data_IF_901808186012
#
_entry.id   IF_901808186012
#
_cell.length_a   1.000
_cell.length_b   1.000
_cell.length_c   1.000
_cell.angle_alpha   90.00
_cell.angle_beta   90.00
_cell.angle_gamma   90.00
#
_symmetry.space_group_name_H-M   'P 1'
#
loop_
_entity.id
_entity.type
_entity.pdbx_description
1 polymer ?
#
# COMPACT_ATOMS: atom_id res chain seq x y z
N UNK A 1 -101.90 17.88 -28.48
CA UNK A 1 -101.62 17.18 -27.36
C UNK A 1 -101.01 15.77 -27.34
N UNK A 2 -101.98 14.95 -28.42
CA UNK A 2 -101.83 13.51 -28.15
C UNK A 2 -100.63 13.60 -29.15
N UNK A 3 -101.07 14.30 -30.51
CA UNK A 3 -99.78 14.09 -31.52
C UNK A 3 -98.37 15.02 -31.14
N UNK A 4 -98.90 15.83 -30.42
CA UNK A 4 -97.00 16.29 -30.28
C UNK A 4 -96.11 15.88 -29.55
N UNK A 5 -97.00 15.35 -28.36
CA UNK A 5 -95.74 14.10 -27.20
C UNK A 5 -95.67 12.92 -27.81
N UNK A 6 -95.87 12.48 -28.88
CA UNK A 6 -95.44 11.09 -29.52
C UNK A 6 -94.52 11.40 -30.82
N UNK A 7 -95.09 12.83 -31.32
CA UNK A 7 -93.63 13.14 -31.95
C UNK A 7 -92.54 13.42 -31.30
N UNK A 8 -92.76 14.21 -30.44
CA UNK A 8 -91.43 14.34 -29.15
C UNK A 8 -90.68 13.24 -29.15
N UNK A 9 -91.28 12.31 -28.62
CA UNK A 9 -90.71 10.97 -28.11
C UNK A 9 -89.96 10.07 -29.37
N UNK A 10 -90.76 10.41 -30.22
CA UNK A 10 -89.90 9.52 -31.94
C UNK A 10 -88.73 10.24 -31.72
N UNK A 11 -88.94 11.63 -32.08
CA UNK A 11 -87.55 12.76 -32.37
C UNK A 11 -86.42 12.39 -31.30
N UNK A 12 -86.69 11.75 -30.03
CA UNK A 12 -85.97 12.32 -28.82
C UNK A 12 -85.04 10.60 -28.89
N UNK A 13 -86.05 9.85 -29.62
CA UNK A 13 -85.51 8.04 -29.59
C UNK A 13 -84.49 8.19 -30.69
N UNK A 14 -85.20 8.84 -32.31
CA UNK A 14 -83.93 9.14 -33.08
C UNK A 14 -82.89 9.72 -32.93
N UNK A 15 -82.88 10.88 -32.22
CA UNK A 15 -81.53 11.15 -31.56
C UNK A 15 -80.61 11.29 -30.85
N UNK A 16 -81.33 10.02 -29.56
CA UNK A 16 -80.47 9.43 -29.15
C UNK A 16 -79.75 8.19 -29.94
N UNK A 17 -80.20 7.83 -30.76
CA UNK A 17 -79.73 6.14 -31.65
C UNK A 17 -78.16 7.20 -32.60
N UNK A 18 -78.57 8.46 -32.62
CA UNK A 18 -77.42 9.14 -32.91
C UNK A 18 -76.13 9.14 -32.26
N UNK A 19 -76.37 9.08 -30.98
CA UNK A 19 -75.29 9.06 -29.63
C UNK A 19 -74.75 8.09 -29.44
N UNK A 20 -75.26 6.86 -29.42
CA UNK A 20 -74.88 5.39 -29.02
C UNK A 20 -75.69 4.54 -29.79
N UNK A 21 -74.22 3.20 -30.65
CA UNK A 21 -75.04 2.28 -31.43
C UNK A 21 -75.85 1.48 -30.37
N UNK A 22 -75.78 1.34 -28.90
CA UNK A 22 -76.55 0.63 -28.08
C UNK A 22 -78.14 0.83 -28.52
N UNK A 23 -78.63 2.74 -28.73
CA UNK A 23 -80.00 3.09 -28.57
C UNK A 23 -80.42 2.53 -29.94
N UNK A 24 -79.31 2.19 -30.80
CA UNK A 24 -80.30 2.27 -32.49
C UNK A 24 -80.53 0.39 -32.50
N UNK A 25 -79.69 -0.77 -31.35
CA UNK A 25 -80.09 -1.47 -31.38
C UNK A 25 -81.28 -2.25 -30.17
N UNK A 26 -81.18 -1.27 -29.27
CA UNK A 26 -82.76 -1.77 -28.16
C UNK A 26 -83.85 -1.40 -29.04
N UNK A 27 -84.14 0.04 -30.34
CA UNK A 27 -84.67 0.06 -30.95
C UNK A 27 -85.29 -0.34 -31.97
N UNK A 28 -84.40 -1.31 -32.92
CA UNK A 28 -84.62 -2.45 -33.75
C UNK A 28 -85.16 -3.65 -33.21
N UNK A 29 -84.61 -3.92 -32.27
CA UNK A 29 -85.22 -5.35 -31.51
C UNK A 29 -86.57 -4.99 -30.83
N UNK A 30 -87.09 -3.50 -30.53
CA UNK A 30 -87.86 -3.51 -29.97
C UNK A 30 -89.07 -3.51 -31.20
N UNK A 31 -88.43 -2.95 -32.13
CA UNK A 31 -89.24 -2.50 -33.71
C UNK A 31 -89.79 -3.94 -33.96
N UNK A 32 -88.90 -4.91 -33.87
CA UNK A 32 -89.55 -6.31 -34.68
C UNK A 32 -90.13 -6.73 -33.57
N UNK A 33 -90.50 -7.38 -32.53
CA UNK A 33 -90.89 -7.22 -31.12
C UNK A 33 -92.38 -7.07 -31.19
N UNK A 34 -92.67 -5.93 -31.65
CA UNK A 34 -94.36 -5.31 -30.82
C UNK A 34 -94.64 -4.69 -32.86
N UNK A 35 -94.27 -5.39 -34.15
CA UNK A 35 -95.15 -5.33 -35.52
C UNK A 35 -96.33 -4.89 -35.12
N UNK A 36 -96.89 -5.88 -34.93
CA UNK A 36 -98.51 -5.95 -34.67
C UNK A 36 -98.66 -5.27 -34.13
N UNK A 37 -98.06 -4.22 -32.63
CA UNK A 37 -99.15 -3.33 -31.97
C UNK A 37 -98.75 -2.00 -33.05
N UNK A 38 -97.83 -1.80 -33.69
CA UNK A 38 -97.64 -0.80 -34.48
C UNK A 38 -98.35 -0.54 -36.18
N UNK A 39 -98.71 -2.16 -36.23
CA UNK A 39 -99.57 -2.15 -37.66
C UNK A 39 -101.19 -1.29 -37.23
N UNK A 40 -101.73 -1.92 -36.18
CA UNK A 40 -102.58 -1.72 -35.38
C UNK A 40 -102.78 -0.26 -35.58
N UNK A 41 -102.00 0.19 -34.76
CA UNK A 41 -101.69 2.00 -34.71
C UNK A 41 -101.96 2.54 -35.67
N UNK A 42 -101.13 2.90 -36.97
CA UNK A 42 -100.97 3.12 -38.12
C UNK A 42 -102.79 2.33 -38.78
N UNK A 43 -102.65 1.56 -38.64
CA UNK A 43 -104.54 1.18 -39.11
C UNK A 43 -105.75 2.32 -38.73
N UNK A 44 -105.67 2.51 -37.36
CA UNK A 44 -106.13 3.50 -36.73
C UNK A 44 -105.72 5.01 -37.00
N UNK A 45 -104.77 5.80 -37.37
CA UNK A 45 -104.22 6.66 -37.60
C UNK A 45 -104.09 6.95 -39.49
N UNK A 46 -104.62 6.04 -40.01
CA UNK A 46 -104.67 6.16 -41.43
C UNK A 46 -106.55 6.09 -41.71
N UNK A 47 -107.33 5.70 -40.84
CA UNK A 47 -108.43 6.05 -40.91
C UNK A 47 -108.61 7.63 -39.89
N UNK A 48 -107.95 8.21 -39.34
CA UNK A 48 -108.26 9.02 -39.12
C UNK A 48 -107.57 10.69 -39.99
N UNK A 49 -106.45 10.10 -40.53
CA UNK A 49 -106.04 11.23 -41.52
C UNK A 49 -107.24 11.48 -42.65
N UNK A 50 -107.66 10.23 -42.94
CA UNK A 50 -108.89 10.43 -43.80
C UNK A 50 -110.24 11.40 -43.71
N UNK A 51 -110.76 11.23 -42.67
CA UNK A 51 -112.01 11.32 -41.51
C UNK A 51 -112.78 10.44 -41.90
N UNK A 52 -112.53 9.12 -41.54
CA UNK A 52 -113.88 8.43 -41.92
C UNK A 52 -113.86 7.04 -41.49
N UNK A 53 -114.32 8.03 -40.51
CA UNK A 53 -115.04 6.64 -39.18
C UNK A 53 -116.60 6.24 -39.56
N UNK A 54 -116.73 4.88 -40.43
CA UNK A 54 -117.84 4.69 -40.85
C UNK A 54 -118.50 3.94 -39.39
N UNK A 55 -119.76 4.36 -38.67
CA UNK A 55 -120.23 4.19 -37.08
C UNK A 55 -118.84 4.05 -35.88
N UNK A 56 -119.35 5.41 -35.77
CA UNK A 56 -118.49 5.65 -34.81
C UNK A 56 -119.68 4.58 -33.55
N UNK A 57 -118.71 4.27 -32.27
CA UNK A 57 -118.95 2.96 -31.13
C UNK A 57 -118.17 3.29 -30.50
N UNK A 58 -118.66 2.93 -28.95
CA UNK A 58 -118.27 3.16 -27.53
C UNK A 58 -116.91 2.45 -27.84
N UNK A 59 -116.87 0.99 -28.33
CA UNK A 59 -116.25 -0.02 -28.33
C UNK A 59 -115.35 0.62 -29.16
N UNK A 60 -115.33 0.84 -30.65
CA UNK A 60 -113.60 1.08 -31.26
C UNK A 60 -113.04 2.42 -30.33
N UNK A 61 -113.60 3.34 -29.94
CA UNK A 61 -113.05 4.36 -28.87
C UNK A 61 -112.54 3.66 -28.07
N UNK A 62 -112.85 2.50 -27.08
CA UNK A 62 -112.08 1.82 -25.87
C UNK A 62 -111.05 0.83 -26.24
N UNK A 63 -110.97 -0.27 -27.95
CA UNK A 63 -109.69 -0.08 -28.19
C UNK A 63 -108.85 1.01 -29.09
N UNK A 64 -109.20 1.57 -29.33
CA UNK A 64 -108.19 3.14 -28.84
C UNK A 64 -107.80 3.45 -28.56
N UNK A 65 -108.23 3.70 -26.88
CA UNK A 65 -107.42 4.59 -26.08
C UNK A 65 -106.73 3.16 -25.52
N UNK A 66 -107.28 1.75 -25.83
CA UNK A 66 -106.01 0.85 -25.09
C UNK A 66 -105.24 0.62 -25.85
N UNK A 67 -104.89 0.68 -27.22
CA UNK A 67 -103.62 0.70 -27.83
C UNK A 67 -102.72 1.40 -27.81
N UNK A 68 -103.49 3.19 -28.08
CA UNK A 68 -102.62 4.17 -27.35
C UNK A 68 -101.89 3.69 -25.88
N UNK A 69 -102.58 3.41 -24.97
CA UNK A 69 -102.27 3.53 -23.78
C UNK A 69 -100.85 2.48 -23.42
N UNK A 70 -101.14 0.83 -24.24
CA UNK A 70 -100.13 0.46 -24.15
C UNK A 70 -98.94 0.43 -25.41
N UNK A 71 -98.98 1.68 -26.15
CA UNK A 71 -97.90 2.02 -26.87
C UNK A 71 -97.18 3.28 -26.07
N UNK A 72 -97.96 3.95 -25.67
CA UNK A 72 -96.88 4.80 -24.70
C UNK A 72 -96.23 4.10 -23.02
N UNK A 73 -97.16 2.87 -23.05
CA UNK A 73 -96.58 2.03 -22.02
C UNK A 73 -94.86 1.58 -22.48
N UNK A 74 -95.18 0.79 -23.06
CA UNK A 74 -94.16 0.53 -24.25
C UNK A 74 -93.09 1.56 -23.93
N UNK A 75 -93.32 2.62 -24.90
CA UNK A 75 -92.72 3.55 -24.96
C UNK A 75 -91.87 3.97 -23.56
N UNK A 76 -92.45 4.51 -22.54
CA UNK A 76 -91.76 4.62 -21.62
C UNK A 76 -91.19 3.60 -20.91
N UNK A 77 -91.28 2.46 -20.86
CA UNK A 77 -90.47 1.13 -20.90
C UNK A 77 -89.25 1.39 -21.68
N UNK A 78 -89.03 1.70 -22.93
CA UNK A 78 -88.04 1.56 -23.92
C UNK A 78 -86.83 2.65 -23.07
N UNK A 79 -88.08 3.66 -22.71
CA UNK A 79 -86.78 4.80 -22.38
C UNK A 79 -86.08 4.88 -20.94
N UNK A 80 -87.42 4.02 -19.96
CA UNK A 80 -86.17 3.77 -19.02
C UNK A 80 -85.15 2.09 -18.65
N UNK A 81 -85.46 1.35 -19.69
CA UNK A 81 -84.29 0.53 -20.21
C UNK A 81 -83.29 1.05 -20.33
N UNK A 82 -83.49 2.05 -21.70
CA UNK A 82 -82.26 2.71 -22.12
C UNK A 82 -81.42 3.81 -21.17
N UNK A 83 -82.12 4.49 -20.84
CA UNK A 83 -81.63 5.04 -19.04
C UNK A 83 -80.64 4.12 -18.31
N UNK A 84 -81.75 3.28 -17.98
CA UNK A 84 -80.63 2.40 -17.19
C UNK A 84 -79.85 1.78 -17.47
N UNK A 85 -79.35 1.19 -18.76
CA UNK A 85 -78.15 0.86 -19.44
C UNK A 85 -77.18 1.78 -19.42
N UNK A 86 -77.53 2.88 -19.91
CA UNK A 86 -76.98 4.44 -20.64
C UNK A 86 -76.49 4.23 -18.58
N UNK A 87 -76.85 4.21 -17.82
CA UNK A 87 -76.27 4.64 -16.23
C UNK A 87 -75.44 3.34 -15.98
N UNK A 88 -75.77 2.35 -16.22
CA UNK A 88 -74.65 1.21 -15.97
C UNK A 88 -73.59 1.00 -16.96
N UNK A 89 -73.72 1.83 -18.00
CA UNK A 89 -72.63 1.26 -19.03
C UNK A 89 -71.65 2.38 -18.51
N UNK A 90 -71.93 3.99 -18.19
CA UNK A 90 -71.04 5.07 -17.30
C UNK A 90 -70.25 4.42 -16.37
N UNK A 91 -71.51 4.19 -15.24
CA UNK A 91 -70.63 3.79 -14.41
C UNK A 91 -69.76 2.59 -14.53
N UNK A 92 -70.15 1.64 -15.08
CA UNK A 92 -68.95 1.01 -15.17
C UNK A 92 -67.34 1.61 -16.14
N UNK A 93 -67.90 2.26 -17.01
CA UNK A 93 -66.50 2.96 -17.44
C UNK A 93 -65.58 3.81 -16.11
N UNK A 94 -66.63 4.75 -15.56
CA UNK A 94 -66.18 5.36 -14.33
C UNK A 94 -65.33 4.97 -13.47
N UNK A 95 -65.90 3.52 -12.93
CA UNK A 95 -65.38 2.42 -12.02
C UNK A 95 -64.18 2.10 -12.87
N UNK A 96 -63.94 1.85 -13.89
CA UNK A 96 -63.28 1.07 -14.57
C UNK A 96 -61.77 2.47 -14.29
N UNK A 97 -62.09 3.52 -14.39
CA UNK A 97 -61.10 5.14 -14.37
C UNK A 97 -60.90 5.20 -13.28
N UNK A 98 -61.45 4.70 -12.15
CA UNK A 98 -61.31 4.69 -10.86
C UNK A 98 -59.99 4.15 -10.53
N UNK A 99 -60.65 3.02 -10.93
CA UNK A 99 -59.50 1.75 -10.52
C UNK A 99 -58.08 2.20 -10.93
N UNK A 100 -57.98 2.30 -11.82
CA UNK A 100 -56.66 2.37 -12.91
C UNK A 100 -55.40 3.36 -12.66
N UNK A 101 -56.70 4.58 -12.03
CA UNK A 101 -56.36 5.91 -11.12
C UNK A 101 -55.80 5.26 -9.93
N UNK A 102 -55.96 4.67 -9.12
CA UNK A 102 -55.87 3.94 -7.51
C UNK A 102 -54.50 3.35 -8.32
N UNK A 103 -54.33 2.32 -8.90
CA UNK A 103 -53.27 1.54 -9.17
C UNK A 103 -51.97 2.63 -9.50
N UNK A 104 -52.31 3.66 -10.99
CA UNK A 104 -51.33 4.73 -10.71
C UNK A 104 -50.46 5.41 -9.80
N UNK A 105 -51.73 5.79 -8.58
CA UNK A 105 -51.20 6.07 -7.70
C UNK A 105 -50.64 5.40 -6.44
N UNK A 106 -51.27 4.40 -6.54
CA UNK A 106 -50.21 3.51 -5.80
C UNK A 106 -48.78 3.20 -6.10
N UNK A 107 -48.50 3.07 -7.79
CA UNK A 107 -47.13 2.92 -8.19
C UNK A 107 -46.74 4.49 -8.26
N UNK A 108 -47.16 5.02 -8.09
CA UNK A 108 -46.38 6.37 -8.16
C UNK A 108 -45.75 6.63 -6.46
N UNK A 109 -46.41 6.25 -4.80
CA UNK A 109 -46.28 6.47 -4.33
C UNK A 109 -44.86 5.31 -3.96
N UNK A 110 -45.14 4.20 -4.72
CA UNK A 110 -44.24 3.01 -4.34
C UNK A 110 -42.84 3.70 -4.81
N UNK A 111 -42.65 4.12 -6.43
CA UNK A 111 -41.73 4.89 -6.61
C UNK A 111 -41.15 6.12 -5.87
N UNK A 112 -41.85 7.29 -5.21
CA UNK A 112 -41.63 7.64 -4.53
C UNK A 112 -40.92 6.89 -3.04
N UNK A 113 -41.69 6.28 -2.88
CA UNK A 113 -40.71 5.63 -1.13
C UNK A 113 -39.05 4.97 -1.56
N UNK A 114 -39.47 4.22 -2.76
CA UNK A 114 -38.58 3.60 -3.19
C UNK A 114 -36.94 4.33 -3.97
N UNK A 115 -37.23 5.36 -4.20
CA UNK A 115 -36.22 5.96 -5.16
C UNK A 115 -35.38 6.41 -3.91
N UNK A 116 -35.75 7.37 -2.46
CA UNK A 116 -35.13 7.57 -1.04
C UNK A 116 -34.16 6.63 -0.82
N UNK A 117 -34.90 5.61 -0.46
CA UNK A 117 -34.34 4.25 -0.20
C UNK A 117 -32.97 4.07 -0.79
N UNK A 118 -33.03 3.90 -2.36
CA UNK A 118 -31.85 3.43 -3.33
C UNK A 118 -31.21 4.75 -3.05
N UNK A 119 -30.76 5.57 -2.92
CA UNK A 119 -30.19 6.97 -3.01
C UNK A 119 -29.35 6.13 -1.34
N UNK A 120 -30.12 6.01 -0.56
CA UNK A 120 -29.43 6.37 0.54
C UNK A 120 -28.42 4.97 0.69
N UNK A 121 -28.93 3.72 0.05
CA UNK A 121 -28.26 2.75 0.31
C UNK A 121 -26.83 2.94 -0.24
N UNK A 122 -27.28 3.42 -1.93
CA UNK A 122 -26.11 3.89 -2.78
C UNK A 122 -24.92 4.43 -2.20
N UNK A 123 -25.19 5.74 -0.88
CA UNK A 123 -25.10 6.97 -0.62
C UNK A 123 -23.91 5.97 0.68
N UNK A 124 -24.50 5.25 1.35
CA UNK A 124 -23.77 4.06 2.63
C UNK A 124 -22.89 3.01 1.62
N UNK A 125 -23.11 2.46 0.48
CA UNK A 125 -22.40 2.04 -0.05
C UNK A 125 -21.07 2.05 -0.65
N UNK A 126 -21.19 3.83 -1.27
CA UNK A 126 -19.75 4.18 -1.32
C UNK A 126 -19.07 4.96 -0.25
N UNK A 127 -19.63 5.36 0.60
CA UNK A 127 -19.13 5.87 1.37
C UNK A 127 -18.60 4.87 2.57
N UNK A 128 -18.67 3.34 2.54
CA UNK A 128 -17.70 2.50 2.87
C UNK A 128 -16.86 1.87 2.01
N UNK A 129 -17.04 1.88 0.89
CA UNK A 129 -15.80 1.70 -0.43
C UNK A 129 -14.81 2.53 -0.03
N UNK A 130 -15.05 3.67 -0.30
CA UNK A 130 -14.08 4.81 0.23
C UNK A 130 -12.86 4.56 1.71
N UNK A 131 -14.41 4.63 2.60
CA UNK A 131 -13.29 4.52 4.02
C UNK A 131 -12.85 2.77 3.88
N UNK A 132 -12.83 1.87 3.29
CA UNK A 132 -12.17 0.84 3.03
C UNK A 132 -10.87 1.08 2.21
N UNK A 133 -10.71 1.61 0.87
CA UNK A 133 -10.16 2.13 -0.19
C UNK A 133 -8.95 2.89 0.84
N UNK A 134 -9.42 4.29 1.52
CA UNK A 134 -8.59 4.86 2.34
C UNK A 134 -7.62 4.10 3.23
N UNK A 135 -8.18 3.15 4.29
CA UNK A 135 -7.71 2.01 5.17
C UNK A 135 -6.91 1.24 4.54
N UNK A 136 -7.07 0.76 3.38
CA UNK A 136 -6.41 0.13 2.53
C UNK A 136 -4.91 0.54 2.11
N UNK A 137 -5.31 2.01 1.53
CA UNK A 137 -4.38 2.82 0.97
C UNK A 137 -3.40 2.94 2.38
N UNK A 138 -3.81 3.14 3.51
CA UNK A 138 -2.98 3.78 4.64
C UNK A 138 -2.46 2.68 5.45
N UNK A 139 -2.34 1.03 5.39
CA UNK A 139 -2.17 0.36 5.60
C UNK A 139 -1.17 -0.22 4.39
N UNK A 140 -1.17 0.43 3.33
CA UNK A 140 0.20 -0.03 2.38
C UNK A 140 0.84 0.65 2.53
N UNK A 141 0.54 2.12 3.18
CA UNK A 141 1.88 3.10 3.16
C UNK A 141 2.63 2.20 4.62
N UNK A 142 1.51 2.28 5.31
CA UNK A 142 2.72 2.02 6.64
C UNK A 142 3.48 0.23 6.63
N UNK A 143 2.80 -0.42 5.63
CA UNK A 143 3.83 -1.50 5.33
C UNK A 143 4.56 -0.89 4.31
N UNK A 144 5.26 -0.21 3.28
CA UNK A 144 5.94 0.30 2.88
C UNK A 144 6.93 0.85 3.62
N UNK A 145 6.50 1.68 4.51
CA UNK A 145 7.77 2.76 5.70
C UNK A 145 8.49 1.59 6.65
N UNK A 146 7.55 0.62 7.08
CA UNK A 146 7.84 -0.26 7.94
C UNK A 146 8.73 -1.41 7.22
N UNK A 147 8.79 -2.27 5.52
CA UNK A 147 9.75 -2.55 4.91
C UNK A 147 10.99 -1.89 4.54
N UNK A 148 10.97 -0.28 4.53
CA UNK A 148 11.78 0.02 4.32
C UNK A 148 13.32 0.67 5.36
N UNK A 149 11.89 0.64 6.45
CA UNK A 149 13.08 0.24 7.54
C UNK A 149 13.96 -0.72 8.43
N UNK A 150 12.61 -1.87 8.10
CA UNK A 150 13.40 -3.01 7.87
C UNK A 150 14.46 -3.30 7.16
N UNK A 151 14.35 -3.07 5.89
CA UNK A 151 15.78 -2.90 4.37
C UNK A 151 16.67 -2.21 5.38
N UNK A 152 16.31 -1.07 5.59
CA UNK A 152 17.67 -0.01 6.42
C UNK A 152 18.36 -0.51 6.95
N UNK A 153 17.74 -1.52 8.35
CA UNK A 153 18.62 -1.87 9.21
C UNK A 153 19.40 -3.44 8.54
N UNK A 154 18.68 -3.85 7.79
CA UNK A 154 19.64 -5.46 7.23
C UNK A 154 20.21 -4.89 6.57
N UNK A 155 20.39 -3.74 5.73
CA UNK A 155 21.56 -3.26 4.92
C UNK A 155 22.76 -2.51 5.59
N UNK A 156 22.44 -2.34 6.98
CA UNK A 156 23.32 -2.10 8.08
C UNK A 156 24.25 -2.88 8.74
N UNK A 157 23.77 -4.39 8.62
CA UNK A 157 24.38 -4.98 9.41
C UNK A 157 24.70 -6.12 8.22
N UNK A 158 24.21 -6.23 6.66
CA UNK A 158 24.83 -6.74 5.91
C UNK A 158 25.38 -6.39 4.95
N UNK A 159 25.82 -6.69 3.89
CA UNK A 159 26.24 -5.86 2.45
C UNK A 159 24.89 -6.17 1.34
N UNK A 160 24.23 -5.21 1.04
CA UNK A 160 22.95 -4.83 0.04
C UNK A 160 23.12 -6.38 -1.12
N UNK A 161 23.81 -6.86 -1.33
CA UNK A 161 23.76 -8.03 -2.32
C UNK A 161 23.47 -9.05 -1.83
N UNK A 162 24.33 -9.57 -0.44
CA UNK A 162 23.98 -10.93 0.67
C UNK A 162 22.77 -10.42 1.38
N UNK A 163 22.76 -9.58 1.49
CA UNK A 163 20.92 -9.27 2.49
C UNK A 163 19.80 -9.26 1.64
N UNK A 164 20.17 -8.79 -0.26
CA UNK A 164 18.89 -9.25 -0.95
C UNK A 164 18.84 -10.36 -1.19
N UNK A 165 20.10 -11.54 -1.34
CA UNK A 165 19.53 -12.97 -1.23
C UNK A 165 19.02 -13.56 -0.30
N UNK A 166 19.63 -13.27 0.95
CA UNK A 166 19.14 -13.75 2.05
C UNK A 166 17.16 -13.51 2.09
N UNK A 167 16.62 -12.05 1.84
CA UNK A 167 15.33 -12.20 1.73
C UNK A 167 15.03 -12.48 0.26
N UNK A 168 15.38 -13.20 -0.55
CA UNK A 168 14.54 -14.04 -1.20
C UNK A 168 14.77 -15.60 -0.91
N UNK A 169 15.49 -16.06 0.32
CA UNK A 169 15.23 -16.85 0.89
C UNK A 169 16.12 -17.92 0.23
N UNK A 170 17.22 -17.22 -0.68
CA UNK A 170 18.07 -18.10 -0.95
C UNK A 170 19.97 -18.39 -0.44
N UNK A 171 20.06 -19.16 -0.40
CA UNK A 171 21.07 -19.90 0.25
C UNK A 171 22.64 -18.85 -0.32
N UNK A 172 23.05 -17.92 0.75
CA UNK A 172 24.63 -17.22 0.41
C UNK A 172 25.86 -18.06 0.50
N UNK A 173 26.00 -18.72 -0.97
CA UNK A 173 27.40 -19.51 -1.21
C UNK A 173 28.67 -18.81 -0.35
N UNK A 174 29.47 -19.27 -0.11
CA UNK A 174 30.82 -18.62 -0.02
C UNK A 174 31.41 -18.03 -1.41
N UNK A 175 32.01 -17.05 -1.19
CA UNK A 175 32.79 -16.73 -2.51
C UNK A 175 34.26 -16.74 -2.69
N UNK A 176 35.19 -16.94 -3.63
CA UNK A 176 36.18 -16.56 -3.30
C UNK A 176 36.69 -15.41 -4.13
N UNK A 177 37.50 -14.70 -3.51
CA UNK A 177 37.75 -13.44 -4.31
C UNK A 177 39.28 -13.51 -4.54
N UNK A 178 39.70 -13.03 -5.88
CA UNK A 178 41.25 -13.07 -5.76
C UNK A 178 42.26 -12.14 -5.56
N UNK A 179 41.39 -10.89 -5.22
CA UNK A 179 42.38 -10.02 -4.44
C UNK A 179 41.18 -9.28 -3.92
N UNK A 180 41.77 -8.59 -2.77
CA UNK A 180 41.04 -8.07 -1.80
C UNK A 180 42.18 -7.22 -0.59
N UNK A 181 41.93 -5.61 -0.33
CA UNK A 181 42.67 -5.28 0.71
C UNK A 181 42.05 -4.78 1.64
N UNK A 182 43.00 -5.33 2.96
CA UNK A 182 42.38 -5.32 3.83
C UNK A 182 43.11 -4.22 4.95
N UNK A 183 42.32 -3.77 5.84
CA UNK A 183 42.86 -2.47 6.88
C UNK A 183 42.94 -3.75 8.26
N UNK A 184 43.55 -3.14 8.82
CA UNK A 184 43.39 -3.71 10.80
C UNK A 184 44.16 -2.47 11.53
N UNK A 185 43.39 -1.42 12.38
CA UNK A 185 43.77 -0.76 12.99
C UNK A 185 43.50 -1.49 15.01
N UNK A 186 44.63 -0.77 15.50
CA UNK A 186 44.47 -0.71 16.79
C UNK A 186 44.91 0.27 17.73
N UNK A 187 44.23 0.53 18.72
CA UNK A 187 44.60 1.30 19.75
C UNK A 187 45.69 1.64 20.66
N UNK A 188 46.96 1.96 20.55
CA UNK A 188 48.28 2.08 20.62
C UNK A 188 47.71 1.97 22.62
N UNK A 189 47.92 0.70 23.30
CA UNK A 189 47.91 0.99 24.78
C UNK A 189 46.63 0.91 25.40
N UNK A 190 45.81 0.53 24.52
CA UNK A 190 44.32 0.27 24.96
C UNK A 190 44.29 -0.20 25.97
N UNK A 191 44.14 -1.46 26.26
CA UNK A 191 45.00 -2.24 27.55
C UNK A 191 45.16 -1.25 29.10
N UNK A 192 46.01 -0.33 28.54
CA UNK A 192 46.41 0.46 29.87
C UNK A 192 45.60 1.59 30.21
N UNK A 193 44.90 2.25 29.12
CA UNK A 193 43.56 3.03 29.11
C UNK A 193 42.61 2.44 29.93
N UNK A 194 42.39 1.52 29.10
CA UNK A 194 41.07 0.35 29.85
C UNK A 194 41.07 0.49 31.04
N UNK A 195 42.15 0.21 31.47
CA UNK A 195 42.70 -0.35 33.04
C UNK A 195 42.76 0.79 33.80
N UNK A 196 42.96 1.92 33.52
CA UNK A 196 42.48 3.54 33.96
C UNK A 196 41.71 3.96 33.79
N UNK A 197 40.33 2.99 33.50
CA UNK A 197 39.10 4.23 32.91
C UNK A 197 38.15 3.14 33.29
N UNK A 198 36.95 3.77 33.54
CA UNK A 198 35.78 3.16 34.07
C UNK A 198 35.20 2.82 32.71
N UNK A 199 34.49 1.11 32.86
CA UNK A 199 33.96 1.22 31.46
C UNK A 199 33.13 1.82 31.08
N UNK A 200 32.53 2.91 31.87
CA UNK A 200 31.24 3.84 30.73
C UNK A 200 32.42 4.71 29.84
N UNK A 201 33.47 4.53 30.36
CA UNK A 201 34.51 6.03 29.52
C UNK A 201 34.90 5.33 28.78
N UNK A 202 35.50 4.24 28.83
CA UNK A 202 35.85 3.48 27.50
C UNK A 202 34.56 3.04 26.52
N UNK A 203 33.62 2.90 26.36
CA UNK A 203 32.60 2.90 25.61
C UNK A 203 32.05 4.34 25.44
N UNK A 204 32.88 5.12 25.99
CA UNK A 204 32.32 6.51 25.25
C UNK A 204 33.61 6.70 24.52
N UNK A 205 34.91 6.53 24.52
CA UNK A 205 36.24 6.93 23.60
C UNK A 205 35.73 5.88 22.65
N UNK A 206 35.62 4.78 22.45
CA UNK A 206 35.38 3.63 21.25
C UNK A 206 34.04 4.43 20.61
N UNK A 207 33.00 4.73 21.13
CA UNK A 207 31.78 4.99 20.10
C UNK A 207 32.42 6.42 19.58
N UNK A 208 32.97 7.31 20.22
CA UNK A 208 33.44 8.55 19.43
C UNK A 208 34.72 8.42 18.58
N UNK A 209 35.25 7.18 18.47
CA UNK A 209 36.23 7.37 17.54
C UNK A 209 35.75 6.41 16.62
N UNK A 210 34.85 5.24 16.93
CA UNK A 210 34.20 4.81 15.16
C UNK A 210 33.87 5.55 14.93
N UNK A 211 32.67 6.42 15.58
CA UNK A 211 31.76 7.32 14.82
C UNK A 211 32.78 7.88 13.84
N UNK A 212 33.56 9.37 13.83
CA UNK A 212 34.58 9.52 13.17
C UNK A 212 35.10 8.49 12.45
N UNK A 213 35.24 7.08 12.15
CA UNK A 213 35.80 6.03 11.55
C UNK A 213 34.77 5.91 10.22
N UNK A 214 33.61 5.64 10.82
CA UNK A 214 32.11 5.53 10.07
C UNK A 214 31.81 6.43 9.04
N UNK A 215 32.10 7.61 9.55
CA UNK A 215 31.97 9.21 8.95
C UNK A 215 33.18 8.95 7.48
N UNK A 216 34.11 8.70 7.83
CA UNK A 216 34.96 8.73 6.76
C UNK A 216 34.94 7.48 5.75
N UNK A 217 34.59 6.09 6.36
CA UNK A 217 34.24 5.20 5.35
C UNK A 217 33.01 5.31 4.01
N UNK A 218 32.00 5.77 4.64
CA UNK A 218 31.05 6.70 3.99
C UNK A 218 31.36 7.02 2.71
N UNK A 219 32.88 7.84 2.62
CA UNK A 219 33.33 8.00 1.06
C UNK A 219 33.95 7.74 0.17
N UNK A 220 34.41 6.16 1.09
CA UNK A 220 35.45 5.37 0.00
C UNK A 220 34.44 3.82 -0.03
N UNK A 221 35.26 3.48 -1.25
CA UNK A 221 34.51 1.87 -1.92
C UNK A 221 35.11 1.04 -0.80
N UNK A 222 34.27 0.68 0.10
CA UNK A 222 35.20 0.25 1.47
C UNK A 222 33.90 -0.57 2.15
N UNK A 223 33.91 -2.12 3.02
CA UNK A 223 33.11 -2.40 3.69
C UNK A 223 33.73 -2.31 4.86
N UNK A 224 33.09 -2.71 6.46
CA UNK A 224 33.56 -2.68 8.16
C UNK A 224 33.16 -4.42 7.83
N UNK A 225 34.10 -4.81 8.27
CA UNK A 225 34.27 -5.97 9.29
C UNK A 225 33.81 -6.12 10.39
N UNK A 226 33.00 -6.64 11.18
CA UNK A 226 32.74 -6.87 12.28
C UNK A 226 33.67 -7.83 13.25
N UNK A 227 34.61 -7.21 14.15
CA UNK A 227 35.57 -7.76 14.57
C UNK A 227 35.57 -7.92 15.95
N UNK A 228 36.25 -8.41 17.14
CA UNK A 228 36.33 -8.84 18.50
C UNK A 228 36.95 -7.90 18.88
N UNK A 229 37.17 -6.72 19.90
CA UNK A 229 37.77 -5.87 20.53
C UNK A 229 37.87 -4.95 20.10
N UNK A 230 38.81 -3.88 20.31
CA UNK A 230 38.99 -2.59 19.79
C UNK A 230 39.75 -2.66 18.44
N UNK A 231 40.15 -3.76 17.99
CA UNK A 231 39.91 -3.39 16.55
C UNK A 231 39.48 -3.27 15.55
N UNK A 232 40.06 -2.09 14.57
CA UNK A 232 38.97 -1.87 13.37
C UNK A 232 39.71 -2.42 12.26
N UNK A 233 38.58 -3.21 11.50
CA UNK A 233 38.60 -3.76 10.41
C UNK A 233 37.83 -3.42 9.19
N UNK A 234 38.48 -3.37 8.42
CA UNK A 234 37.91 -2.59 7.09
C UNK A 234 38.60 -3.36 5.67
N UNK A 235 37.55 -3.87 4.89
CA UNK A 235 38.36 -4.66 3.19
C UNK A 235 37.78 -3.79 2.39
N UNK A 236 38.62 -3.39 1.14
CA UNK A 236 37.87 -3.28 -0.25
C UNK A 236 38.43 -4.74 -1.03
N UNK A 237 37.29 -4.68 -2.11
CA UNK A 237 37.30 -5.49 -3.44
C UNK A 237 36.48 -6.75 -2.82
N UNK A 238 35.57 -6.45 -1.69
CA UNK A 238 34.61 -7.16 -1.55
C UNK A 238 33.56 -6.21 -0.52
N UNK A 239 31.89 -6.50 -1.17
CA UNK A 239 31.06 -7.64 -1.74
C UNK A 239 31.16 -7.55 -2.68
N UNK A 240 31.93 -6.11 -3.49
CA UNK A 240 31.82 -5.85 -4.87
C UNK A 240 32.79 -5.77 -5.31
N UNK A 241 33.65 -6.28 -6.45
CA UNK A 241 34.73 -6.31 -7.06
C UNK A 241 35.72 -4.80 -7.84
N UNK A 242 35.96 -4.42 -7.07
CA UNK A 242 36.44 -2.94 -7.93
C UNK A 242 37.74 -3.20 -9.14
N UNK A 243 38.23 -4.50 -9.18
CA UNK A 243 39.62 -4.56 -9.84
C UNK A 243 41.16 -4.70 -9.08
N UNK A 244 41.78 -3.62 -9.33
CA UNK A 244 42.74 -3.27 -8.37
C UNK A 244 42.82 -1.46 -7.66
N UNK A 245 41.96 -0.97 -7.86
CA UNK A 245 41.16 -0.14 -7.41
C UNK A 245 41.22 -0.18 -5.51
N UNK A 246 40.40 -1.32 -5.19
CA UNK A 246 40.70 -1.37 -3.70
C UNK A 246 41.98 -1.02 -2.77
N UNK A 247 43.48 -1.17 -3.89
CA UNK A 247 44.50 -1.03 -2.83
C UNK A 247 44.54 0.37 -2.56
N UNK A 248 43.94 1.38 -3.47
CA UNK A 248 43.81 2.67 -3.12
C UNK A 248 43.20 3.22 -2.49
N UNK A 249 41.56 2.97 -2.40
CA UNK A 249 40.35 3.01 -1.63
C UNK A 249 41.35 2.76 0.11
N UNK A 250 41.62 1.18 0.66
CA UNK A 250 42.14 1.15 1.24
C UNK A 250 43.49 2.38 1.73
N UNK A 251 44.01 2.56 1.18
CA UNK A 251 45.40 3.78 1.55
C UNK A 251 44.79 4.98 1.45
N UNK A 252 43.49 5.43 0.88
CA UNK A 252 43.13 7.07 0.56
C UNK A 252 42.33 7.23 2.12
N UNK A 253 41.74 5.98 2.89
CA UNK A 253 40.91 5.75 3.90
C UNK A 253 42.01 5.62 5.22
N UNK A 254 42.48 5.02 5.13
CA UNK A 254 43.86 4.93 5.85
C UNK A 254 44.84 6.45 5.94
N UNK A 255 45.18 7.02 5.32
CA UNK A 255 45.94 8.29 5.43
C UNK A 255 44.94 9.27 5.94
N UNK A 256 43.38 9.61 5.19
CA UNK A 256 42.38 10.29 6.36
C UNK A 256 41.82 10.00 7.32
N UNK A 257 42.12 8.31 8.08
CA UNK A 257 42.13 7.74 9.31
C UNK A 257 42.87 8.61 10.75
N UNK A 258 44.30 8.13 9.58
CA UNK A 258 45.72 8.69 10.29
C UNK A 258 45.82 10.12 10.60
N UNK A 259 45.30 11.39 9.69
CA UNK A 259 44.82 12.32 9.85
C UNK A 259 44.25 13.23 10.81
N UNK A 260 42.97 12.65 10.78
CA UNK A 260 41.69 13.10 11.35
C UNK A 260 42.03 12.63 12.90
N UNK A 261 42.26 11.59 13.24
CA UNK A 261 42.72 10.62 14.85
C UNK A 261 44.15 11.71 15.39
N UNK A 262 44.91 12.24 15.15
CA UNK A 262 46.51 12.91 14.98
C UNK A 262 45.62 14.07 16.50
N UNK A 263 44.63 14.70 16.47
CA UNK A 263 44.18 15.78 16.81
C UNK A 263 42.88 15.32 18.61
N UNK A 264 42.70 13.89 17.89
CA UNK A 264 41.78 13.07 18.91
C UNK A 264 41.92 12.99 20.55
N UNK A 265 41.39 13.69 20.95
CA UNK A 265 41.92 13.74 22.56
C UNK A 265 40.85 12.48 23.64
N UNK A 266 41.47 12.15 24.28
CA UNK A 266 40.77 10.84 24.76
C UNK A 266 39.62 11.68 26.03
N UNK A 267 38.24 11.72 25.71
CA UNK A 267 37.42 12.62 26.51
C UNK A 267 37.57 12.53 27.86
N UNK A 268 38.19 11.66 28.38
CA UNK A 268 38.57 11.26 30.26
C UNK A 268 39.43 11.86 30.28
N UNK A 269 40.43 12.23 29.72
CA UNK A 269 42.08 11.91 29.49
C UNK A 269 42.63 12.98 28.53
N UNK A 270 41.67 14.60 28.80
CA UNK A 270 42.00 15.89 27.86
C UNK A 270 43.92 16.06 27.23
N UNK A 271 45.09 15.23 28.35
CA UNK A 271 46.10 15.55 28.13
C UNK A 271 46.59 14.38 27.34
N UNK A 272 46.06 13.17 27.02
CA UNK A 272 46.32 12.24 25.73
C UNK A 272 45.61 12.42 24.69
N UNK A 273 46.35 12.28 23.81
CA UNK A 273 45.78 11.84 22.16
C UNK A 273 45.70 10.07 22.07
N UNK A 274 44.36 9.69 21.49
CA UNK A 274 44.69 8.23 20.65
C UNK A 274 46.06 7.63 19.44
N UNK A 275 46.97 7.23 19.84
CA UNK A 275 47.64 6.84 18.62
C UNK A 275 47.20 5.68 17.98
N UNK A 276 47.50 5.40 16.56
CA UNK A 276 46.60 3.82 16.03
C UNK A 276 47.80 3.76 15.35
N UNK A 277 47.57 2.02 15.31
CA UNK A 277 48.98 1.14 14.86
C UNK A 277 47.81 0.54 13.58
N UNK A 278 48.54 0.93 12.44
CA UNK A 278 47.64 0.56 11.23
C UNK A 278 48.63 -0.15 10.63
N UNK A 279 47.42 -1.18 9.85
CA UNK A 279 48.58 -2.82 9.22
C UNK A 279 47.53 -2.88 7.77
N UNK A 280 47.88 -3.20 6.69
CA UNK A 280 47.13 -3.27 5.47
C UNK A 280 48.18 -4.63 5.10
N UNK A 281 47.18 -5.21 4.21
CA UNK A 281 47.74 -6.01 3.52
C UNK A 281 46.79 -6.60 2.09
N UNK A 282 47.60 -6.68 0.78
CA UNK A 282 46.79 -7.40 -0.72
C UNK A 282 46.90 -8.64 -0.76
N UNK A 283 45.72 -9.33 -0.89
CA UNK A 283 45.73 -10.48 -1.23
C UNK A 283 44.06 -11.85 -1.84
N UNK A 284 44.48 -13.16 -1.35
CA UNK A 284 42.74 -13.47 -2.20
C UNK A 284 42.52 -14.10 -0.84
N UNK A 285 40.94 -13.78 -0.10
CA UNK A 285 40.17 -14.26 0.38
C UNK A 285 38.69 -14.96 0.39
N UNK A 286 37.99 -15.57 0.91
CA UNK A 286 36.82 -16.47 0.99
C UNK A 286 35.82 -15.57 2.08
N UNK A 287 34.90 -15.02 0.92
CA UNK A 287 33.99 -14.47 2.29
C UNK A 287 32.55 -14.68 2.25
N UNK A 288 31.75 -15.08 2.90
CA UNK A 288 30.52 -15.69 3.44
C UNK A 288 29.47 -15.64 4.07
N UNK A 289 28.53 -16.03 4.25
CA UNK A 289 27.57 -15.47 5.61
C UNK A 289 27.56 -16.80 6.42
N UNK A 290 28.21 -16.65 7.97
CA UNK A 290 27.69 -17.80 8.91
C UNK A 290 27.17 -17.71 9.87
N UNK A 291 26.60 -18.66 10.55
CA UNK A 291 25.12 -18.69 11.34
C UNK A 291 23.90 -18.64 10.87
N UNK A 292 22.86 -19.15 11.10
CA UNK A 292 21.44 -19.14 10.70
C UNK A 292 20.74 -18.13 11.30
N UNK A 293 20.73 -17.92 12.99
CA UNK A 293 19.98 -16.85 13.55
C UNK A 293 20.75 -15.30 13.84
N UNK A 294 21.83 -15.24 13.69
CA UNK A 294 22.10 -14.21 13.28
C UNK A 294 23.74 -14.40 12.28
N UNK A 295 22.83 -14.05 11.30
CA UNK A 295 23.81 -14.18 10.00
C UNK A 295 24.98 -12.94 10.21
N UNK A 296 26.31 -13.24 9.91
CA UNK A 296 27.16 -12.81 9.75
C UNK A 296 28.05 -12.67 8.79
N UNK A 297 28.31 -11.73 7.84
CA UNK A 297 29.34 -11.79 6.34
C UNK A 297 30.90 -11.77 6.94
N UNK A 298 31.26 -12.91 7.48
CA UNK A 298 32.99 -13.48 7.58
C UNK A 298 33.70 -13.36 6.12
N UNK A 299 34.83 -13.07 6.61
CA UNK A 299 36.22 -13.22 5.89
C UNK A 299 36.77 -14.24 6.58
N UNK A 300 37.37 -15.14 5.90
CA UNK A 300 38.60 -16.45 5.83
C UNK A 300 39.64 -16.38 4.86
N UNK A 301 40.81 -16.55 5.57
CA UNK A 301 41.67 -17.27 4.81
C UNK A 301 42.84 -16.49 5.47
N UNK A 302 44.42 -16.53 4.33
CA UNK A 302 45.58 -15.88 4.92
C UNK A 302 45.85 -14.32 5.22
N UNK A 303 45.28 -14.06 3.87
CA UNK A 303 45.33 -12.77 3.82
C UNK A 303 44.80 -12.05 5.15
N UNK A 304 43.55 -12.13 5.83
CA UNK A 304 43.32 -11.64 7.29
C UNK A 304 44.60 -11.81 8.10
N UNK A 305 45.08 -12.82 8.65
CA UNK A 305 45.87 -13.40 9.39
C UNK A 305 47.09 -12.62 9.07
N UNK A 306 48.00 -12.25 7.82
CA UNK A 306 48.45 -11.47 7.09
C UNK A 306 48.52 -10.01 7.75
N UNK A 307 46.73 -9.72 7.56
CA UNK A 307 46.56 -7.90 7.83
C UNK A 307 46.88 -7.56 8.99
N UNK A 308 46.39 -8.59 10.16
CA UNK A 308 46.75 -8.35 11.43
C UNK A 308 47.84 -8.42 11.73
N UNK A 309 49.27 -9.35 11.20
CA UNK A 309 50.45 -8.95 11.26
C UNK A 309 51.03 -7.86 10.84
N UNK A 310 50.48 -7.50 10.01
CA UNK A 310 51.05 -6.06 9.59
C UNK A 310 50.66 -4.92 10.35
N UNK A 311 49.78 -4.86 11.75
CA UNK A 311 49.01 -3.98 12.11
C UNK A 311 49.83 -4.46 13.82
N UNK A 312 49.91 -5.49 13.78
CA UNK A 312 50.66 -5.93 15.48
C UNK A 312 52.30 -5.41 15.30
N UNK A 313 52.52 -5.67 13.80
CA UNK A 313 54.23 -5.36 13.96
C UNK A 313 54.79 -4.15 13.06
N UNK A 314 53.35 -3.16 13.07
CA UNK A 314 53.50 -1.80 13.00
C UNK A 314 54.06 -0.43 14.02
N UNK A 315 53.93 0.73 13.47
CA UNK A 315 54.32 1.60 14.25
C UNK A 315 53.52 2.87 14.92
N UNK A 316 52.96 3.19 16.41
CA UNK A 316 52.37 4.31 16.38
C UNK A 316 51.99 5.28 15.44
N UNK A 317 50.93 6.10 14.82
CA UNK A 317 51.08 6.49 13.45
C UNK A 317 51.74 6.34 12.49
N UNK A 318 51.60 5.14 12.01
CA UNK A 318 52.29 4.60 10.69
C UNK A 318 51.31 3.42 9.86
N UNK A 319 51.10 3.72 8.87
CA UNK A 319 50.79 2.88 8.06
C UNK A 319 51.62 1.74 7.47
N UNK A 320 51.74 0.51 7.97
CA UNK A 320 51.99 -0.64 7.40
C UNK A 320 52.12 -1.64 6.90
N UNK A 321 52.46 -1.21 5.31
CA UNK A 321 51.99 -2.20 4.40
C UNK A 321 52.63 -3.64 3.91
N UNK A 322 52.40 -4.34 3.47
CA UNK A 322 52.94 -5.60 3.02
C UNK A 322 53.40 -5.36 1.61
N UNK A 323 54.63 -6.72 1.32
CA UNK A 323 54.95 -5.85 -0.65
C UNK A 323 53.98 -6.06 -1.44
N UNK A 324 53.11 -7.47 -1.18
CA UNK A 324 52.11 -6.86 -2.22
C UNK A 324 51.13 -6.08 -2.29
N UNK A 325 50.69 -5.67 -1.10
CA UNK A 325 50.13 -4.30 -1.00
C UNK A 325 50.76 -2.92 -2.40
N UNK A 326 52.20 -3.37 -1.54
CA UNK A 326 53.34 -2.07 -1.86
C UNK A 326 53.29 -2.18 -3.58
N UNK A 327 53.32 -2.95 -4.18
CA UNK A 327 53.58 -3.59 -5.62
C UNK A 327 51.82 -2.96 -6.38
N UNK A 328 51.10 -3.12 -5.82
CA UNK A 328 50.18 -2.52 -6.02
C UNK A 328 49.24 -0.98 -6.39
N UNK A 329 50.00 -0.61 -5.41
CA UNK A 329 49.90 0.63 -5.03
C UNK A 329 51.39 1.53 -6.00
N UNK A 330 51.91 0.95 -6.15
CA UNK A 330 53.08 1.17 -7.23
C UNK A 330 52.61 1.21 -9.12
N UNK A 331 52.15 0.22 -8.81
CA UNK A 331 51.26 0.48 -10.55
C UNK A 331 49.85 1.33 -10.63
N UNK A 332 49.19 1.45 -9.76
CA UNK A 332 48.49 2.91 -9.81
C UNK A 332 48.80 4.33 -9.52
N UNK A 333 50.21 4.68 -8.70
CA UNK A 333 50.85 5.49 -8.60
C UNK A 333 50.37 6.76 -7.83
N UNK A 334 50.75 7.55 -7.53
CA UNK A 334 50.18 9.29 -7.28
C UNK A 334 50.07 8.18 -5.36
N UNK A 335 51.17 7.50 -4.70
CA UNK A 335 50.95 6.96 -3.52
C UNK A 335 52.73 7.14 -2.89
N UNK A 336 53.35 7.53 -2.01
CA UNK A 336 54.79 7.64 -1.76
C UNK A 336 54.47 6.71 -0.57
N UNK A 337 55.63 5.31 -1.04
CA UNK A 337 56.06 4.71 0.53
C UNK A 337 57.37 4.51 0.61
N UNK A 338 58.04 4.02 1.69
CA UNK A 338 59.46 4.12 2.00
C UNK A 338 59.48 2.44 2.14
N UNK A 339 60.50 1.65 2.15
CA UNK A 339 60.67 0.43 2.44
C UNK A 339 61.34 0.58 4.03
N UNK A 340 60.74 -0.28 4.54
CA UNK A 340 60.92 -0.52 6.10
C UNK A 340 62.25 -1.32 6.46
N UNK A 341 61.93 -2.65 5.55
CA UNK A 341 63.01 -3.84 5.41
C UNK A 341 62.26 -4.76 5.25
N UNK A 342 62.98 -6.01 5.78
CA UNK A 342 62.74 -7.39 5.94
C UNK A 342 62.42 -7.55 7.46
N UNK A 343 61.30 -8.19 8.19
CA UNK A 343 60.75 -8.49 9.57
C UNK A 343 60.62 -9.98 9.42
N UNK A 344 60.72 -10.42 10.06
CA UNK A 344 60.08 -11.46 10.91
C UNK A 344 59.04 -11.60 11.22
N UNK A 345 57.96 -12.55 10.48
CA UNK A 345 56.62 -12.35 11.01
C UNK A 345 56.22 -13.80 11.07
N UNK A 346 55.43 -14.29 12.52
CA UNK A 346 54.95 -15.13 13.02
C UNK A 346 54.09 -15.91 12.02
N UNK A 347 54.72 -16.88 11.56
CA UNK A 347 53.79 -17.80 10.68
C UNK A 347 54.10 -17.97 8.84
N UNK A 348 54.54 -16.61 8.54
CA UNK A 348 54.77 -16.12 7.55
C UNK A 348 56.48 -16.12 7.10
N UNK A 349 57.60 -16.16 8.05
CA UNK A 349 58.67 -15.89 7.88
C UNK A 349 59.20 -14.19 7.42
N UNK A 350 60.18 -14.46 6.82
CA UNK A 350 60.55 -13.19 6.66
C UNK A 350 60.35 -12.36 5.31
N UNK A 351 59.42 -11.21 5.99
CA UNK A 351 58.87 -10.35 4.62
C UNK A 351 59.36 -9.51 4.71
N UNK A 352 59.31 -8.80 3.48
CA UNK A 352 59.58 -7.61 3.13
C UNK A 352 58.14 -6.75 2.91
N UNK A 353 58.14 -5.20 3.60
CA UNK A 353 57.15 -4.87 4.41
C UNK A 353 57.73 -3.27 4.23
N UNK A 354 56.62 -2.28 4.20
CA UNK A 354 56.91 -0.71 3.82
C UNK A 354 55.76 -0.03 4.31
N UNK A 355 56.17 1.10 4.91
CA UNK A 355 55.64 2.38 5.04
C UNK A 355 54.89 2.89 4.05
N UNK A 356 53.74 3.87 4.31
CA UNK A 356 52.70 4.50 3.59
C UNK A 356 52.93 5.39 4.00
N UNK A 357 53.19 6.61 3.31
CA UNK A 357 53.76 7.94 4.08
C UNK A 357 52.39 8.62 3.21
N UNK A 358 52.67 8.90 2.44
CA UNK A 358 51.61 10.26 2.11
C UNK A 358 50.95 10.09 0.40
N UNK A 359 50.14 10.91 -0.17
CA UNK A 359 49.57 10.39 -1.28
C UNK A 359 48.97 11.70 -1.69
N UNK A 360 49.53 11.67 -3.27
CA UNK A 360 49.39 12.74 -4.31
C UNK A 360 47.82 13.30 -4.68
N UNK A 361 47.03 12.04 -4.58
CA UNK A 361 45.41 11.71 -4.47
C UNK A 361 44.72 12.83 -3.66
N UNK A 362 43.66 13.02 -4.12
CA UNK A 362 42.42 14.18 -2.83
C UNK A 362 41.70 13.23 -2.35
N UNK A 363 42.06 13.37 -0.90
CA UNK A 363 41.51 13.13 0.31
C UNK A 363 39.91 13.81 -0.02
N UNK A 364 39.06 12.82 0.43
CA UNK A 364 37.44 13.42 -0.36
C UNK A 364 37.12 14.24 1.02
N UNK A 365 37.89 14.50 2.62
CA UNK A 365 37.09 15.06 3.41
C UNK A 365 37.79 16.58 3.44
N UNK A 366 38.89 16.64 3.02
CA UNK A 366 39.55 17.42 2.43
C UNK A 366 39.58 18.41 1.53
N UNK A 367 38.80 17.66 0.92
CA UNK A 367 38.26 18.62 -0.70
C UNK A 367 36.90 19.65 -0.32
N UNK A 368 36.34 18.62 0.88
CA UNK A 368 34.76 19.30 1.59
C UNK A 368 34.88 20.42 2.86
N UNK A 369 35.77 20.97 2.67
CA UNK A 369 36.30 22.29 3.84
C UNK A 369 35.24 22.96 3.81
N UNK A 370 34.47 22.77 4.62
CA UNK A 370 33.05 24.33 5.09
C UNK A 370 31.73 23.49 5.86
N UNK A 371 32.06 22.49 6.87
CA UNK A 371 31.41 21.87 7.80
C UNK A 371 32.18 21.41 8.70
N UNK A 372 31.80 22.44 10.12
CA UNK A 372 32.16 21.96 11.08
C UNK A 372 31.87 20.62 11.97
N UNK A 373 32.48 20.04 12.52
CA UNK A 373 32.10 18.63 13.14
C UNK A 373 30.77 19.33 14.09
N UNK A 374 29.47 18.56 14.57
CA UNK A 374 28.46 18.84 15.46
C UNK A 374 28.98 18.41 16.66
N UNK A 375 29.13 19.12 17.42
CA UNK A 375 29.27 19.21 18.67
C UNK A 375 28.49 18.02 19.68
N UNK A 376 28.72 16.99 20.01
CA UNK A 376 28.14 16.18 20.45
C UNK A 376 28.44 16.57 22.37
N UNK A 377 27.13 16.94 22.67
CA UNK A 377 27.06 16.91 24.10
C UNK A 377 26.67 16.03 24.53
N UNK A 378 26.99 15.73 26.20
CA UNK A 378 26.75 14.54 27.03
C UNK A 378 25.46 14.21 26.99
N UNK A 379 24.71 14.91 27.33
CA UNK A 379 23.03 14.76 27.42
C UNK A 379 22.24 13.61 26.27
N UNK A 380 22.84 13.32 25.05
CA UNK A 380 22.96 12.89 24.00
C UNK A 380 22.58 11.11 23.78
N UNK A 381 24.07 11.36 24.86
CA UNK A 381 24.38 9.56 25.23
C UNK A 381 23.54 8.85 26.03
N UNK A 382 22.85 9.65 27.18
CA UNK A 382 22.39 8.96 28.33
C UNK A 382 21.18 9.11 27.74
N UNK A 383 20.89 9.30 27.11
CA UNK A 383 18.93 9.35 26.26
C UNK A 383 19.20 8.33 25.79
N UNK A 384 20.21 8.14 24.65
CA UNK A 384 19.92 6.64 24.04
C UNK A 384 20.33 5.13 24.99
N UNK A 385 20.93 5.63 25.67
CA UNK A 385 21.42 4.06 26.71
C UNK A 385 19.99 3.96 27.68
N UNK A 386 19.32 4.90 28.05
CA UNK A 386 18.00 4.70 28.78
C UNK A 386 16.95 3.74 28.20
N UNK A 387 16.89 4.41 26.61
CA UNK A 387 15.45 3.94 25.71
C UNK A 387 15.86 2.03 25.71
N UNK A 388 17.42 1.65 25.56
CA UNK A 388 17.60 0.50 24.99
C UNK A 388 17.51 -1.02 26.37
N UNK A 389 17.59 -0.36 27.51
CA UNK A 389 17.14 -1.24 28.88
C UNK A 389 16.45 -1.32 29.34
N UNK A 390 15.35 -0.62 28.50
CA UNK A 390 13.51 -1.26 28.96
C UNK A 390 12.88 -2.38 28.30
N UNK A 391 13.89 -3.07 27.49
CA UNK A 391 12.83 -4.28 26.69
C UNK A 391 14.24 -5.96 26.84
N UNK A 392 15.37 -5.66 27.54
CA UNK A 392 15.80 -6.83 27.86
C UNK A 392 15.49 -7.73 29.02
N UNK A 393 14.62 -7.83 29.92
CA UNK A 393 14.17 -8.58 30.68
C UNK A 393 13.58 -9.64 30.74
N UNK A 394 13.46 -10.83 29.73
CA UNK A 394 13.31 -11.89 30.00
C UNK A 394 13.94 -12.87 29.44
N UNK A 395 14.40 -14.15 29.81
CA UNK A 395 14.95 -15.82 29.33
C UNK A 395 16.57 -15.40 29.40
N UNK A 396 17.18 -15.72 30.44
CA UNK A 396 18.48 -15.95 30.54
C UNK A 396 18.29 -17.78 31.27
N UNK A 397 18.45 -18.70 30.47
CA UNK A 397 17.93 -20.29 31.08
C UNK A 397 19.22 -20.57 30.78
N UNK A 398 20.62 -21.07 31.35
CA UNK A 398 22.01 -21.37 31.40
C UNK A 398 21.58 -23.01 29.98
N UNK A 399 22.48 -22.73 28.71
CA UNK A 399 22.73 -23.89 28.23
C UNK A 399 23.95 -23.85 27.92
N UNK A 400 25.34 -24.79 28.42
CA UNK A 400 26.55 -25.03 27.91
C UNK A 400 27.25 -24.29 26.46
N UNK A 401 28.24 -23.34 26.59
CA UNK A 401 28.54 -22.86 25.29
C UNK A 401 29.83 -24.09 24.47
N UNK A 402 29.63 -24.24 23.45
CA UNK A 402 31.04 -25.10 22.82
C UNK A 402 32.40 -24.35 22.73
N UNK A 403 33.51 -24.32 23.09
CA UNK A 403 34.74 -23.88 23.33
C UNK A 403 35.10 -24.42 21.95
N UNK A 404 35.66 -23.47 21.32
CA UNK A 404 36.47 -23.80 20.39
C UNK A 404 37.96 -22.52 20.57
N UNK A 405 38.82 -23.48 20.48
CA UNK A 405 40.42 -23.06 20.82
C UNK A 405 41.04 -21.33 20.94
N UNK A 406 40.82 -21.60 22.07
CA UNK A 406 41.79 -20.71 22.45
C UNK A 406 43.16 -19.99 21.54
N UNK A 407 43.49 -18.58 21.34
CA UNK A 407 44.76 -17.71 21.15
C UNK A 407 45.45 -17.52 22.44
N UNK A 408 45.95 -18.50 23.21
CA UNK A 408 46.81 -18.01 23.99
C UNK A 408 48.10 -18.01 23.45
N UNK A 409 48.89 -16.38 23.94
CA UNK A 409 49.90 -16.54 24.50
C UNK A 409 50.75 -17.64 25.26
N UNK A 410 51.48 -18.40 24.33
CA UNK A 410 52.78 -19.40 24.85
C UNK A 410 53.71 -18.30 25.31
N UNK A 411 54.16 -18.52 26.24
CA UNK A 411 55.38 -18.20 26.97
C UNK A 411 56.21 -18.76 26.35
N UNK A 412 57.55 -18.62 26.06
CA UNK A 412 58.70 -19.90 25.69
C UNK A 412 59.64 -20.22 27.06
N UNK A 413 59.21 -20.52 28.25
CA UNK A 413 60.25 -21.62 28.78
C UNK A 413 59.18 -22.79 29.99
N UNK A 414 59.25 -23.58 29.50
CA UNK A 414 59.14 -25.40 29.81
C UNK A 414 59.27 -26.37 28.99
#
# INVERSE_FOLDING_TARGET
MLRDEDVAAHEYIEIATLFSPFAEELYRDFNRTNTEAFTNLQEYRLSWKVNNFPNASAEKGRKFHKSVMEYFNMLARINRELSKKVLDKVDAEITTSINMMVVACLVFICVLIMTPILVKLMHTLTMSIQNYAIEASHKSQQLIIEKQRSDSLLYQMLPKSVAQQLKMHKTVNAEFYDQVTLFFSDIVGFTKISAASTPLQVVVLLNQLYQIFDDILDHYDVYKVETIGDAYMVVSGLPNRNGSTHCAEISLMAIELLKTTIDFHIPHMPSRTVELRIGCHSGSAVAGVVGNKMPRYCLFGDTVNTASRMESHGMPNRIHISFTMNALLMKIKGFTTERRGIIDIKGKGQMETYWLLSTDRPLMTLASNGVALPDITRDSVVAKVKHHNSSFHRTASAGSSPTLAAWEDDDPTL
#
